data_IF_636025240467
#
_entry.id   IF_636025240467
#
_cell.length_a   1.000
_cell.length_b   1.000
_cell.length_c   1.000
_cell.angle_alpha   90.00
_cell.angle_beta   90.00
_cell.angle_gamma   90.00
#
_symmetry.space_group_name_H-M   'P 1'
#
loop_
_entity.id
_entity.type
_entity.pdbx_description
1 polymer ?
#
# COMPACT_ATOMS: atom_id res chain seq x y z
N UNK A 1 14.62 -13.53 11.85
CA UNK A 1 14.27 -12.77 10.54
C UNK A 1 14.86 -11.47 10.64
N UNK A 2 14.59 -10.42 9.30
CA UNK A 2 15.11 -9.29 9.93
C UNK A 2 14.34 -8.33 9.21
N UNK A 3 13.33 -7.61 9.70
CA UNK A 3 12.67 -6.55 9.27
C UNK A 3 13.62 -5.48 8.38
N UNK A 4 12.83 -4.68 7.77
CA UNK A 4 13.61 -4.32 6.47
C UNK A 4 14.31 -2.71 6.95
N UNK A 5 13.49 -2.17 8.49
CA UNK A 5 14.15 -0.92 9.19
C UNK A 5 13.66 -0.85 10.19
N UNK A 6 14.23 0.51 10.90
CA UNK A 6 13.85 0.54 12.38
C UNK A 6 11.53 0.94 12.52
N UNK A 7 11.56 1.15 11.66
CA UNK A 7 9.95 2.40 10.98
C UNK A 7 9.06 0.73 11.00
N UNK A 8 9.68 -0.16 10.01
CA UNK A 8 8.95 -1.69 9.84
C UNK A 8 8.79 -2.23 11.56
N UNK A 9 10.03 -2.69 11.92
CA UNK A 9 9.85 -3.03 13.59
C UNK A 9 8.94 -1.98 14.33
N UNK A 10 8.24 -0.85 14.29
CA UNK A 10 7.56 -0.05 14.93
C UNK A 10 6.15 -0.03 14.44
N UNK A 11 6.36 -0.39 13.44
CA UNK A 11 4.58 -0.54 12.74
C UNK A 11 4.47 -2.30 13.16
N UNK A 12 5.20 -2.96 12.56
CA UNK A 12 4.85 -4.60 13.14
C UNK A 12 4.53 -4.62 14.84
N UNK A 13 5.01 -3.69 15.89
CA UNK A 13 4.88 -3.99 17.07
C UNK A 13 3.60 -2.79 16.77
N UNK A 14 3.31 -2.12 16.61
CA UNK A 14 2.04 -1.14 16.73
C UNK A 14 0.70 -1.91 16.23
N UNK A 15 1.05 -2.39 15.02
CA UNK A 15 -0.01 -3.69 14.43
C UNK A 15 -0.52 -4.55 15.24
N UNK A 16 0.48 -5.36 15.97
CA UNK A 16 0.62 -6.21 16.91
C UNK A 16 -0.19 -6.05 17.66
N UNK A 17 -0.12 -5.16 18.78
CA UNK A 17 -0.76 -4.27 19.79
C UNK A 17 -2.03 -4.06 19.33
N UNK A 18 -1.64 -3.04 18.44
CA UNK A 18 -3.64 -2.77 17.30
C UNK A 18 -4.57 -4.07 17.75
N UNK A 19 -4.17 -5.22 17.36
CA UNK A 19 -5.02 -6.76 17.10
C UNK A 19 -5.59 -6.77 18.48
N UNK A 20 -5.07 -6.31 20.07
CA UNK A 20 -5.49 -6.38 20.71
C UNK A 20 -6.95 -5.50 21.37
N UNK A 21 -6.64 -4.75 20.49
CA UNK A 21 -8.10 -3.42 20.79
C UNK A 21 -8.82 -3.18 19.78
N UNK A 22 -8.93 -3.96 18.73
CA UNK A 22 -9.90 -4.10 17.43
C UNK A 22 -10.96 -3.57 18.27
N UNK A 23 -12.12 -3.87 18.96
CA UNK A 23 -13.38 -3.29 19.35
C UNK A 23 -13.45 -2.25 19.04
N UNK A 24 -12.34 -1.36 19.80
CA UNK A 24 -12.62 0.24 20.14
C UNK A 24 -12.14 1.05 18.56
N UNK A 25 -11.52 0.08 17.83
CA UNK A 25 -10.49 1.11 16.11
C UNK A 25 -11.77 1.01 15.60
N UNK A 26 -11.88 2.55 14.83
CA UNK A 26 -12.56 2.66 13.57
C UNK A 26 -12.25 1.91 11.92
N UNK A 27 -10.85 1.69 11.79
CA UNK A 27 -10.16 0.79 11.20
C UNK A 27 -9.47 -0.36 11.51
N UNK A 28 -9.40 -1.45 10.63
CA UNK A 28 -8.60 -2.63 10.91
C UNK A 28 -7.82 -2.34 9.68
N UNK A 29 -6.52 -1.90 9.99
CA UNK A 29 -5.45 -1.46 9.18
C UNK A 29 -5.28 -3.36 8.49
N UNK A 30 -4.13 -3.53 7.59
CA UNK A 30 -3.97 -4.71 6.61
C UNK A 30 -2.34 -4.95 7.13
N UNK A 31 -1.73 -5.95 7.49
CA UNK A 31 -0.37 -6.04 6.99
C UNK A 31 -0.23 -6.82 5.55
N UNK A 32 0.25 -6.06 4.85
CA UNK A 32 1.11 -6.76 3.38
C UNK A 32 2.53 -7.02 4.32
N UNK A 33 2.97 -8.09 4.01
CA UNK A 33 4.19 -9.27 4.56
C UNK A 33 4.49 -9.24 3.27
N UNK A 34 5.06 -8.74 2.72
CA UNK A 34 5.40 -8.66 0.86
C UNK A 34 7.29 -8.95 0.43
N UNK A 35 7.54 -9.41 -0.84
CA UNK A 35 9.04 -9.15 -1.15
C UNK A 35 8.65 -10.16 -2.10
N UNK A 36 10.43 -9.72 -2.98
CA UNK A 36 10.56 -9.96 -4.48
C UNK A 36 10.32 -11.50 -4.75
N UNK A 37 10.92 -12.35 -3.32
CA UNK A 37 11.30 -13.80 -3.48
C UNK A 37 11.07 -14.88 -2.62
N UNK A 38 11.07 -15.77 -3.17
CA UNK A 38 10.67 -16.88 -1.59
C UNK A 38 12.14 -17.10 -0.93
N UNK A 39 12.12 -17.40 0.30
CA UNK A 39 13.05 -16.81 1.40
C UNK A 39 13.41 -15.58 1.81
N UNK A 40 12.92 -14.62 1.54
CA UNK A 40 12.52 -13.05 2.44
C UNK A 40 12.69 -13.42 4.26
N UNK A 41 11.59 -14.22 4.75
CA UNK A 41 11.69 -14.04 5.56
C UNK A 41 10.04 -13.71 6.11
N UNK A 42 9.19 -13.77 5.23
CA UNK A 42 7.80 -13.50 5.37
C UNK A 42 6.94 -14.74 5.95
N UNK A 43 7.01 -15.81 5.80
CA UNK A 43 6.76 -16.68 6.28
C UNK A 43 6.87 -16.71 8.13
N UNK A 44 8.00 -16.36 8.28
CA UNK A 44 8.89 -16.17 9.61
C UNK A 44 8.42 -15.32 10.59
N UNK A 45 7.74 -14.33 9.97
CA UNK A 45 7.40 -13.34 10.40
C UNK A 45 5.66 -13.34 10.31
N UNK A 46 5.35 -14.10 9.72
CA UNK A 46 3.31 -14.36 10.01
C UNK A 46 3.60 -15.45 11.36
N UNK A 47 4.77 -16.68 11.32
CA UNK A 47 4.92 -17.15 12.74
C UNK A 47 4.65 -16.48 13.90
N UNK A 48 5.62 -15.49 13.56
CA UNK A 48 5.69 -14.29 15.28
C UNK A 48 4.54 -13.74 15.07
N UNK A 49 3.74 -13.23 14.24
CA UNK A 49 2.60 -12.66 14.47
C UNK A 49 1.47 -13.78 15.26
N UNK A 50 1.69 -14.49 14.47
CA UNK A 50 0.48 -15.80 14.97
C UNK A 50 0.46 -15.98 16.59
N UNK A 51 1.98 -15.87 17.06
CA UNK A 51 1.76 -16.27 18.42
C UNK A 51 1.85 -15.03 19.62
N UNK A 52 1.60 -13.67 18.80
CA UNK A 52 1.57 -12.22 19.70
C UNK A 52 0.49 -11.56 19.44
N UNK A 53 0.07 -11.60 18.36
CA UNK A 53 -1.52 -11.37 18.05
C UNK A 53 -2.57 -11.51 18.80
N UNK A 54 -3.59 -10.83 18.99
CA UNK A 54 -5.15 -11.23 19.37
C UNK A 54 -5.76 -12.07 18.57
N UNK A 55 -5.96 -13.34 19.24
CA UNK A 55 -7.07 -14.82 18.62
C UNK A 55 -6.65 -15.16 17.00
N UNK A 56 -5.50 -15.85 16.96
CA UNK A 56 -4.95 -15.38 15.49
C UNK A 56 -5.82 -16.94 14.70
N UNK A 57 -6.09 -16.38 13.80
CA UNK A 57 -6.89 -17.66 12.50
C UNK A 57 -6.22 -17.46 11.49
N UNK A 58 -5.05 -18.42 11.67
CA UNK A 58 -4.31 -19.14 10.17
C UNK A 58 -5.47 -19.72 9.31
N UNK A 59 -5.50 -18.87 7.98
CA UNK A 59 -6.08 -19.61 6.75
C UNK A 59 -5.20 -19.76 5.98
N UNK A 60 -4.61 -21.11 6.45
CA UNK A 60 -4.09 -21.77 4.54
C UNK A 60 -5.54 -22.36 3.70
N UNK A 61 -5.97 -22.08 2.87
CA UNK A 61 -6.76 -22.82 2.10
C UNK A 61 -8.12 -22.94 2.38
N UNK A 62 -8.77 -22.23 3.94
CA UNK A 62 -9.83 -21.45 4.26
C UNK A 62 -11.40 -21.20 3.59
N UNK A 63 -11.81 -21.93 3.05
CA UNK A 63 -12.99 -21.32 2.35
C UNK A 63 -13.80 -19.96 2.79
N UNK A 64 -14.18 -18.99 2.53
CA UNK A 64 -14.11 -17.20 2.15
C UNK A 64 -15.73 -17.77 3.91
N UNK A 65 -16.36 -18.65 3.51
CA UNK A 65 -17.56 -18.99 4.00
C UNK A 65 -17.36 -19.21 5.65
N UNK A 66 -16.13 -20.12 6.04
CA UNK A 66 -15.69 -19.98 7.15
C UNK A 66 -15.30 -18.86 8.16
N UNK A 67 -14.69 -18.20 7.26
CA UNK A 67 -14.26 -16.72 7.83
C UNK A 67 -15.44 -15.81 8.10
N UNK A 68 -16.10 -15.79 7.02
CA UNK A 68 -17.31 -14.98 7.80
C UNK A 68 -17.62 -15.51 8.82
N UNK A 69 -17.88 -16.92 8.97
CA UNK A 69 -18.86 -17.09 10.41
C UNK A 69 -17.73 -16.77 11.51
N UNK A 70 -16.19 -16.94 11.83
CA UNK A 70 -15.70 -16.64 12.74
C UNK A 70 -15.38 -14.95 13.15
N UNK A 71 -16.28 -14.42 12.12
CA UNK A 71 -16.04 -12.99 12.76
C UNK A 71 -17.09 -11.88 13.62
N UNK A 72 -16.60 -11.91 14.19
CA UNK A 72 -17.99 -11.51 15.44
C UNK A 72 -17.85 -10.27 15.85
N UNK A 73 -18.01 -9.54 17.27
CA UNK A 73 -18.40 -8.57 17.38
C UNK A 73 -16.60 -8.04 18.40
N UNK A 74 -16.30 -9.29 18.57
CA UNK A 74 -14.83 -9.15 18.89
C UNK A 74 -13.85 -10.37 17.84
N UNK A 75 -13.43 -9.34 16.58
CA UNK A 75 -12.68 -10.20 15.53
C UNK A 75 -11.41 -11.27 15.84
N UNK A 76 -11.57 -11.85 15.40
CA UNK A 76 -9.95 -12.42 15.67
C UNK A 76 -9.11 -12.12 14.47
N UNK A 77 -7.95 -11.90 14.68
CA UNK A 77 -6.41 -11.76 13.73
C UNK A 77 -6.58 -12.51 12.59
N UNK A 78 -6.98 -12.06 11.30
CA UNK A 78 -6.67 -13.16 9.93
C UNK A 78 -5.07 -13.26 9.82
N UNK A 79 -4.67 -14.55 9.21
CA UNK A 79 -3.34 -14.81 9.12
C UNK A 79 -3.12 -15.30 7.78
N UNK A 80 -2.83 -14.97 6.87
CA UNK A 80 -2.63 -15.13 5.28
C UNK A 80 -1.82 -15.54 4.66
N UNK A 81 -1.03 -17.19 4.33
CA UNK A 81 0.02 -17.01 3.85
C UNK A 81 -0.11 -17.56 2.73
N UNK A 82 1.08 -17.24 2.12
CA UNK A 82 1.09 -17.56 0.27
C UNK A 82 0.11 -17.02 -0.18
N UNK A 83 -0.37 -15.34 -0.09
CA UNK A 83 -1.07 -14.61 -0.85
C UNK A 83 -0.81 -14.62 -2.29
N UNK A 84 0.69 -15.08 -2.60
CA UNK A 84 0.57 -14.79 -4.35
C UNK A 84 -0.04 -16.30 -4.48
N UNK A 85 -0.29 -17.41 -4.19
CA UNK A 85 -1.22 -18.64 -4.54
C UNK A 85 -2.98 -17.70 -4.73
N UNK A 86 -3.29 -17.38 -3.72
CA UNK A 86 -4.72 -16.87 -3.95
C UNK A 86 -4.82 -15.37 -4.99
N UNK A 87 -3.64 -14.66 -5.36
CA UNK A 87 -3.63 -13.26 -5.48
C UNK A 87 -2.80 -13.36 -7.24
N UNK A 88 -1.91 -14.28 -6.83
CA UNK A 88 -0.41 -13.38 -8.13
C UNK A 88 -0.90 -14.04 -9.55
N UNK A 89 -2.23 -14.12 -9.82
CA UNK A 89 -2.65 -14.29 -11.35
C UNK A 89 -3.84 -13.58 -11.66
N UNK A 90 -4.22 -13.31 -12.62
CA UNK A 90 -5.61 -12.56 -13.19
C UNK A 90 -6.67 -14.04 -12.64
N UNK A 91 -6.53 -14.97 -13.32
CA UNK A 91 -7.28 -15.87 -12.75
C UNK A 91 -7.07 -16.65 -11.46
N UNK A 92 -6.11 -16.95 -10.94
CA UNK A 92 -6.48 -17.17 -8.96
C UNK A 92 -7.19 -15.79 -8.86
N UNK A 93 -6.86 -14.12 -9.04
CA UNK A 93 -7.65 -13.34 -8.33
C UNK A 93 -9.13 -12.85 -8.64
N UNK A 94 -9.67 -13.44 -10.11
CA UNK A 94 -11.13 -13.99 -10.19
C UNK A 94 -11.63 -14.65 -9.34
N UNK A 95 -11.07 -15.62 -9.17
CA UNK A 95 -11.46 -16.96 -8.34
C UNK A 95 -11.16 -16.60 -7.38
N UNK A 96 -11.04 -15.68 -6.25
CA UNK A 96 -11.49 -15.54 -5.08
C UNK A 96 -11.30 -14.34 -4.76
N UNK A 97 -12.40 -13.46 -5.54
CA UNK A 97 -12.97 -12.33 -5.70
C UNK A 97 -13.94 -11.87 -4.28
N UNK A 98 -14.55 -12.85 -3.65
CA UNK A 98 -15.05 -13.08 -2.27
C UNK A 98 -14.39 -12.95 -0.96
N UNK A 99 -12.98 -13.43 -1.37
CA UNK A 99 -11.85 -12.99 -0.07
C UNK A 99 -11.50 -11.67 -0.39
N UNK A 100 -10.70 -11.50 -1.63
CA UNK A 100 -10.67 -9.51 -1.53
C UNK A 100 -11.83 -8.84 -1.52
N UNK A 101 -12.78 -8.92 -1.84
CA UNK A 101 -14.45 -8.58 -1.18
C UNK A 101 -14.73 -8.21 0.49
N UNK A 102 -14.05 -9.49 1.07
CA UNK A 102 -14.05 -9.74 2.56
C UNK A 102 -12.82 -8.32 2.88
N UNK A 103 -11.51 -9.01 2.60
CA UNK A 103 -10.74 -8.28 3.39
C UNK A 103 -10.47 -6.93 2.95
N UNK A 104 -11.24 -5.90 1.71
CA UNK A 104 -11.52 -4.94 1.50
C UNK A 104 -12.62 -3.85 2.08
N UNK A 105 -13.89 -4.84 2.62
CA UNK A 105 -14.83 -4.77 3.29
C UNK A 105 -14.43 -4.29 4.81
N UNK A 106 -13.51 -4.94 5.41
CA UNK A 106 -13.26 -5.21 6.68
C UNK A 106 -12.07 -4.54 7.27
N UNK A 107 -11.70 -3.43 6.37
CA UNK A 107 -11.24 -2.52 6.45
C UNK A 107 -11.67 -1.23 7.36
N UNK A 108 -13.20 -1.13 7.13
CA UNK A 108 -13.54 -0.34 8.07
C UNK A 108 -14.92 -0.75 8.76
N UNK A 109 -15.39 -0.27 9.94
CA UNK A 109 -16.69 -0.44 10.88
C UNK A 109 -17.73 -1.00 9.47
N UNK A 110 -18.56 -1.45 10.29
CA UNK A 110 -20.13 -1.26 9.41
C UNK A 110 -20.07 -1.30 8.23
N UNK A 111 -19.65 -1.97 7.47
CA UNK A 111 -19.81 -2.76 5.89
C UNK A 111 -19.81 -4.48 6.09
N UNK A 112 -20.74 -4.66 6.26
CA UNK A 112 -21.23 -6.05 6.32
C UNK A 112 -21.03 -6.89 5.14
N UNK A 113 -21.36 -8.11 4.38
CA UNK A 113 -21.30 -8.76 3.72
C UNK A 113 -22.36 -9.30 3.69
N UNK A 114 -23.58 -8.91 2.43
CA UNK A 114 -25.00 -9.45 2.74
C UNK A 114 -24.41 -11.15 1.70
N UNK A 115 -25.38 -11.89 2.41
CA UNK A 115 -24.84 -13.38 1.42
C UNK A 115 -26.63 -13.84 1.54
N UNK A 116 -26.50 -14.91 0.77
CA UNK A 116 -28.00 -15.77 0.47
C UNK A 116 -27.49 -17.11 1.36
N UNK A 117 -28.00 -17.24 2.74
CA UNK A 117 -27.77 -18.27 3.14
C UNK A 117 -28.91 -19.30 4.03
N UNK A 118 -28.73 -20.77 4.23
CA UNK A 118 -29.78 -21.25 4.98
C UNK A 118 -30.62 -21.49 3.79
N UNK A 119 -31.92 -23.18 4.05
CA UNK A 119 -32.79 -23.61 3.68
C UNK A 119 -34.05 -22.21 3.09
N UNK A 120 -33.92 -21.04 3.89
CA UNK A 120 -34.71 -20.11 3.63
C UNK A 120 -34.52 -19.54 2.66
N UNK A 121 -33.48 -19.54 1.88
CA UNK A 121 -32.74 -18.16 1.19
C UNK A 121 -32.95 -16.82 1.28
N UNK A 122 -32.78 -16.48 2.59
CA UNK A 122 -32.97 -14.79 3.22
C UNK A 122 -31.56 -14.12 2.87
N UNK A 123 -31.15 -13.34 2.63
CA UNK A 123 -30.27 -12.37 2.64
C UNK A 123 -29.86 -12.50 4.27
N UNK A 124 -29.06 -12.73 4.66
CA UNK A 124 -27.58 -12.40 6.01
C UNK A 124 -26.65 -12.11 5.80
N UNK A 125 -26.93 -11.11 6.67
CA UNK A 125 -25.54 -10.09 7.27
C UNK A 125 -24.68 -10.79 7.91
N UNK A 126 -23.33 -10.67 7.44
CA UNK A 126 -22.14 -11.38 7.68
C UNK A 126 -21.22 -10.16 8.41
N UNK A 127 -20.20 -10.22 9.86
CA UNK A 127 -19.58 -8.71 9.68
C UNK A 127 -18.27 -9.26 8.90
N UNK A 128 -17.51 -7.96 8.92
CA UNK A 128 -16.13 -8.03 7.92
C UNK A 128 -14.98 -7.45 8.67
N UNK A 129 -15.66 -6.58 9.95
CA UNK A 129 -14.39 -5.92 10.22
C UNK A 129 -13.23 -7.02 10.88
N UNK A 130 -11.99 -6.88 10.44
CA UNK A 130 -11.38 -7.90 10.91
C UNK A 130 -9.74 -7.20 10.85
N UNK A 131 -8.42 -7.12 11.64
CA UNK A 131 -7.39 -7.16 11.41
C UNK A 131 -6.52 -8.46 10.50
N UNK A 132 -6.23 -8.01 9.71
CA UNK A 132 -5.55 -8.99 8.61
C UNK A 132 -4.44 -9.19 8.38
N UNK A 133 -2.71 -9.90 8.26
CA UNK A 133 -1.80 -10.38 7.84
C UNK A 133 -1.56 -10.98 6.91
N UNK A 134 -1.41 -10.34 5.54
CA UNK A 134 -1.08 -11.14 4.05
C UNK A 134 0.15 -10.93 4.01
N UNK A 135 1.02 -12.58 4.10
CA UNK A 135 2.53 -12.65 3.34
C UNK A 135 2.39 -13.19 1.89
N UNK A 136 2.74 -12.73 1.05
CA UNK A 136 2.98 -12.71 -0.48
C UNK A 136 4.69 -12.80 -1.25
N UNK A 137 4.56 -13.07 -2.53
CA UNK A 137 5.45 -12.88 -3.51
C UNK A 137 4.88 -11.42 -4.00
N UNK A 138 5.99 -10.42 -4.35
CA UNK A 138 5.27 -9.80 -4.67
C UNK A 138 4.76 -8.47 -4.01
N UNK A 139 3.59 -7.88 -4.93
CA UNK A 139 2.26 -6.97 -4.56
C UNK A 139 0.61 -7.64 -4.49
N UNK A 140 0.27 -7.12 -3.34
CA UNK A 140 -1.26 -8.19 -3.40
C UNK A 140 -1.58 -7.12 -3.97
N UNK A 141 -3.06 -7.07 -4.30
CA UNK A 141 -3.84 -6.18 -4.80
C UNK A 141 -4.23 -4.87 -4.97
N UNK A 142 -3.93 -4.01 -5.59
CA UNK A 142 -3.76 -2.79 -5.10
C UNK A 142 -5.04 -2.25 -4.22
N UNK A 143 -6.25 -2.68 -4.08
CA UNK A 143 -7.32 -2.29 -3.49
C UNK A 143 -6.76 -2.58 -2.00
N UNK A 144 -6.22 -3.80 -1.74
CA UNK A 144 -5.67 -4.36 -0.28
C UNK A 144 -4.19 -3.58 -0.24
N UNK A 145 -2.95 -3.29 -0.57
CA UNK A 145 -2.38 -2.30 -0.76
C UNK A 145 -2.63 -0.98 -0.04
N UNK A 146 -3.68 -0.27 -0.67
CA UNK A 146 -3.80 0.73 -0.31
C UNK A 146 -4.29 0.87 1.30
N UNK A 147 -5.09 -0.54 1.74
CA UNK A 147 -5.59 -0.20 2.92
C UNK A 147 -4.71 -1.28 4.29
N UNK A 148 -3.10 -1.22 3.44
CA UNK A 148 -2.34 -2.09 4.31
C UNK A 148 -0.99 -1.41 4.91
N UNK A 149 -0.67 -1.53 6.14
CA UNK A 149 0.81 -1.24 6.23
C UNK A 149 1.53 -2.20 5.44
N UNK A 150 2.68 -2.07 4.84
CA UNK A 150 3.44 -2.29 3.94
C UNK A 150 4.68 -3.14 4.65
N UNK A 151 5.41 -4.11 4.71
CA UNK A 151 6.48 -4.74 5.39
C UNK A 151 7.00 -5.42 3.92
N UNK A 152 7.71 -4.37 3.17
CA UNK A 152 8.73 -5.30 2.16
C UNK A 152 9.84 -6.20 2.58
N UNK A 153 10.09 -7.56 2.78
CA UNK A 153 10.50 -8.18 3.32
C UNK A 153 11.72 -8.56 2.39
N UNK A 154 13.16 -8.09 2.51
CA UNK A 154 14.33 -8.85 1.56
C UNK A 154 15.26 -9.66 2.39
N UNK A 155 15.60 -10.30 1.31
CA UNK A 155 17.04 -11.42 1.50
C UNK A 155 18.01 -10.83 2.42
N UNK A 156 18.33 -11.65 3.72
CA UNK A 156 19.63 -10.97 4.60
C UNK A 156 20.77 -11.07 3.53
N UNK A 157 21.72 -9.71 4.16
CA UNK A 157 22.68 -9.40 3.56
C UNK A 157 23.81 -10.95 3.52
N UNK A 158 24.52 -11.09 3.15
CA UNK A 158 26.44 -11.68 3.52
C UNK A 158 26.32 -11.31 4.54
N UNK A 159 26.83 -11.86 6.15
CA UNK A 159 26.95 -11.81 7.06
C UNK A 159 26.12 -11.21 8.35
N UNK A 160 24.65 -10.84 7.77
CA UNK A 160 23.41 -10.70 8.56
C UNK A 160 23.33 -12.12 9.49
N UNK A 161 23.47 -12.03 10.63
CA UNK A 161 23.10 -13.30 11.60
C UNK A 161 22.14 -13.19 12.33
N UNK A 162 21.39 -13.62 12.31
CA UNK A 162 19.74 -14.08 13.37
C UNK A 162 19.69 -15.39 13.99
N UNK A 163 19.55 -15.40 15.22
CA UNK A 163 18.94 -16.74 15.50
C UNK A 163 18.12 -17.27 14.88
N UNK A 164 17.72 -18.81 14.85
CA UNK A 164 16.90 -19.33 14.50
C UNK A 164 15.54 -19.41 16.00
N UNK A 165 14.58 -18.96 15.08
CA UNK A 165 13.15 -19.11 15.57
C UNK A 165 13.00 -20.78 16.18
N UNK A 166 12.74 -21.22 17.48
CA UNK A 166 12.28 -22.72 17.54
C UNK A 166 11.20 -22.17 18.54
N UNK A 167 10.27 -22.84 18.19
CA UNK A 167 8.83 -23.24 18.82
C UNK A 167 9.12 -23.29 20.15
N UNK A 168 9.40 -24.61 20.59
CA UNK A 168 9.74 -24.99 21.87
C UNK A 168 10.53 -23.55 22.80
N UNK A 169 11.64 -23.14 22.55
CA UNK A 169 12.25 -21.77 23.17
C UNK A 169 11.11 -20.53 23.22
N UNK A 170 11.01 -20.39 22.09
CA UNK A 170 10.79 -18.86 21.55
C UNK A 170 9.44 -18.55 22.22
N UNK A 171 7.93 -19.08 21.78
CA UNK A 171 6.74 -19.27 21.42
C UNK A 171 6.31 -19.18 23.17
N UNK A 172 6.54 -19.67 24.13
CA UNK A 172 6.27 -19.10 25.42
C UNK A 172 6.39 -17.81 25.43
N UNK A 173 7.77 -17.03 25.71
CA UNK A 173 7.91 -16.48 25.95
C UNK A 173 6.97 -15.00 25.02
N UNK A 174 6.51 -15.42 23.97
CA UNK A 174 5.78 -14.78 23.04
C UNK A 174 3.94 -14.64 23.74
N UNK A 175 3.97 -15.78 23.64
CA UNK A 175 2.41 -15.85 24.65
C UNK A 175 2.37 -15.02 25.76
N UNK A 176 3.26 -14.81 26.42
CA UNK A 176 3.21 -14.22 27.91
C UNK A 176 3.29 -13.25 27.47
N UNK A 177 3.75 -12.40 26.24
CA UNK A 177 3.48 -11.17 25.74
C UNK A 177 2.30 -10.31 25.52
N UNK A 178 1.43 -11.33 24.58
CA UNK A 178 0.68 -11.34 23.88
C UNK A 178 -0.31 -11.26 24.90
N UNK A 179 -0.09 -12.05 26.35
CA UNK A 179 -1.40 -12.08 27.64
C UNK A 179 -0.88 -10.78 28.40
N UNK A 180 0.32 -10.19 28.61
CA UNK A 180 0.15 -8.66 28.69
C UNK A 180 -0.29 -7.85 27.94
N UNK A 181 -0.14 -7.78 26.51
CA UNK A 181 -0.60 -6.84 26.00
C UNK A 181 -2.08 -6.79 26.34
N UNK A 182 -3.01 -8.20 26.18
CA UNK A 182 -4.44 -8.09 26.11
C UNK A 182 -4.77 -7.65 27.96
N UNK A 183 -3.96 -7.80 28.36
CA UNK A 183 -4.18 -7.07 29.70
C UNK A 183 -3.76 -6.27 30.41
N UNK A 184 -3.27 -5.40 29.49
CA UNK A 184 -2.90 -3.98 29.21
C UNK A 184 -3.70 -2.95 28.57
N UNK A 185 -3.73 -3.35 27.42
CA UNK A 185 -4.76 -2.59 26.45
C UNK A 185 -6.03 -2.92 26.39
N UNK A 186 -6.78 -4.43 26.32
CA UNK A 186 -8.28 -4.09 26.67
C UNK A 186 -9.14 -3.51 28.08
N UNK A 187 -8.72 -3.50 29.18
CA UNK A 187 -9.30 -1.94 29.77
C UNK A 187 -9.63 -0.81 29.48
N UNK A 188 -8.55 0.06 28.69
CA UNK A 188 -7.80 1.08 27.74
C UNK A 188 -9.13 1.14 26.44
N UNK A 189 -9.89 -0.48 26.72
CA UNK A 189 -10.78 0.00 25.12
C UNK A 189 -11.74 1.18 24.83
N UNK A 190 -12.38 1.75 25.70
CA UNK A 190 -13.14 3.04 25.70
C UNK A 190 -12.32 4.35 25.23
N UNK A 191 -11.45 4.23 26.21
CA UNK A 191 -10.24 5.14 26.58
C UNK A 191 -9.60 5.60 25.13
N UNK A 192 -9.28 4.50 24.22
CA UNK A 192 -9.10 4.23 22.77
C UNK A 192 -10.21 4.81 21.54
N UNK A 193 -11.30 4.08 21.63
CA UNK A 193 -12.17 5.07 21.42
C UNK A 193 -12.84 6.50 21.19
N UNK A 194 -12.55 7.09 22.29
CA UNK A 194 -12.32 8.40 22.14
C UNK A 194 -11.05 9.25 21.77
N UNK A 195 -10.21 8.35 21.25
CA UNK A 195 -8.87 9.04 20.84
C UNK A 195 -8.78 9.64 19.55
N UNK A 196 -8.57 10.65 19.13
CA UNK A 196 -8.45 11.42 17.91
C UNK A 196 -6.94 11.85 17.94
N UNK A 197 -6.28 11.11 17.79
CA UNK A 197 -4.79 11.09 17.18
C UNK A 197 -4.49 12.55 15.89
N UNK A 198 -3.94 13.46 16.07
CA UNK A 198 -3.13 14.36 15.07
C UNK A 198 -2.93 12.74 13.90
N UNK A 199 -3.05 13.13 12.56
CA UNK A 199 -2.50 12.26 11.52
C UNK A 199 -1.40 13.06 10.65
N UNK A 200 -0.08 12.73 10.60
CA UNK A 200 0.65 13.37 9.44
C UNK A 200 0.67 13.29 7.87
N UNK A 201 -0.23 12.22 7.73
CA UNK A 201 -0.67 11.81 6.49
C UNK A 201 -2.50 12.12 6.63
N UNK A 202 -2.70 12.18 5.02
CA UNK A 202 -4.48 12.54 4.76
C UNK A 202 -4.81 10.76 4.07
N UNK A 203 -6.15 10.78 4.33
CA UNK A 203 -7.47 9.80 3.80
C UNK A 203 -7.00 8.72 3.67
N UNK A 204 -6.89 7.98 3.24
CA UNK A 204 -6.63 6.36 3.43
C UNK A 204 -5.55 6.04 4.04
N UNK A 205 -4.43 6.66 3.55
CA UNK A 205 -3.52 6.58 4.66
C UNK A 205 -3.46 6.86 6.19
N UNK A 206 -4.19 7.79 6.14
CA UNK A 206 -4.61 8.07 7.88
C UNK A 206 -5.59 7.11 8.28
N UNK A 207 -6.66 6.93 7.51
CA UNK A 207 -7.57 5.64 7.97
C UNK A 207 -6.76 4.57 8.47
N UNK A 208 -5.62 3.94 7.97
CA UNK A 208 -4.90 2.72 7.84
C UNK A 208 -3.81 2.85 9.29
N UNK A 209 -2.80 4.06 9.23
CA UNK A 209 -1.96 4.22 10.39
C UNK A 209 -2.79 4.65 11.72
N UNK A 210 -3.73 5.67 11.92
CA UNK A 210 -4.35 5.66 13.17
C UNK A 210 -4.64 4.75 14.31
N UNK A 211 -4.94 3.64 13.56
CA UNK A 211 -4.61 2.67 14.35
C UNK A 211 -3.80 1.95 15.41
N UNK A 212 -2.83 2.70 14.20
CA UNK A 212 -1.18 2.53 15.13
C UNK A 212 -0.89 3.42 16.13
N UNK A 213 -1.21 4.41 15.63
CA UNK A 213 -0.84 5.76 16.53
C UNK A 213 -1.80 5.97 17.98
N UNK A 214 -3.28 5.82 17.70
CA UNK A 214 -3.86 5.78 18.84
C UNK A 214 -2.86 4.57 20.01
N UNK A 215 -2.86 3.58 19.39
CA UNK A 215 -1.72 2.66 20.65
C UNK A 215 -1.20 3.07 21.00
N UNK A 216 -0.02 3.75 20.05
CA UNK A 216 1.33 4.61 20.63
C UNK A 216 0.82 5.83 21.66
N UNK A 217 -0.18 6.51 21.43
CA UNK A 217 -0.76 7.22 21.98
C UNK A 217 -1.16 6.70 24.03
N UNK A 218 -1.33 5.53 23.66
CA UNK A 218 -2.01 4.84 24.64
C UNK A 218 -0.49 4.63 25.12
N UNK A 219 0.40 4.40 25.10
CA UNK A 219 1.74 4.03 25.39
C UNK A 219 2.49 4.78 26.00
N UNK A 220 2.45 5.81 25.20
CA UNK A 220 3.10 7.52 25.42
C UNK A 220 4.43 7.48 25.36
N UNK A 221 5.54 7.68 25.78
CA UNK A 221 6.73 8.39 26.29
C UNK A 221 7.07 8.98 24.74
N UNK A 222 8.15 8.13 24.25
CA UNK A 222 8.49 7.94 22.49
C UNK A 222 7.76 7.25 21.48
N UNK A 223 6.96 6.50 21.86
CA UNK A 223 6.14 6.03 21.12
C UNK A 223 5.20 6.23 19.94
N UNK A 224 4.34 7.63 20.74
CA UNK A 224 3.65 8.70 19.46
C UNK A 224 4.75 9.19 18.36
N UNK A 225 6.00 9.46 19.01
CA UNK A 225 6.64 9.84 17.19
C UNK A 225 6.90 9.28 17.17
N UNK A 226 7.95 8.02 17.59
CA UNK A 226 8.39 6.94 16.50
C UNK A 226 6.74 6.29 15.67
N UNK A 227 5.95 6.08 16.29
CA UNK A 227 4.48 6.13 14.94
C UNK A 227 4.14 7.14 13.64
N UNK A 228 4.49 7.99 14.14
CA UNK A 228 4.33 8.83 13.03
C UNK A 228 5.78 9.39 12.24
N UNK A 229 6.49 9.07 13.06
CA UNK A 229 7.52 8.91 11.88
C UNK A 229 7.96 7.46 10.99
N UNK A 230 7.58 6.58 11.53
CA UNK A 230 7.06 5.44 10.83
C UNK A 230 6.30 5.58 10.01
N UNK A 231 5.04 6.02 10.01
CA UNK A 231 3.76 6.42 9.61
C UNK A 231 4.14 7.40 7.69
N UNK A 232 4.74 8.33 8.27
CA UNK A 232 5.45 9.34 6.80
C UNK A 232 6.46 8.37 6.43
N UNK A 233 7.95 7.89 7.24
CA UNK A 233 9.01 7.10 6.09
C UNK A 233 8.31 6.16 5.40
N UNK A 234 7.51 5.18 5.72
CA UNK A 234 6.19 4.41 4.78
C UNK A 234 5.47 4.28 4.27
N UNK A 235 4.89 5.45 4.21
CA UNK A 235 4.02 6.01 3.13
C UNK A 235 4.92 6.69 2.50
N UNK A 236 5.92 7.57 2.37
CA UNK A 236 6.87 8.26 1.27
C UNK A 236 7.23 6.71 0.47
N UNK A 237 8.00 5.92 1.45
CA UNK A 237 8.40 4.66 0.44
C UNK A 237 7.35 3.87 -0.35
N UNK A 238 5.97 3.86 0.06
CA UNK A 238 5.29 3.20 -0.82
C UNK A 238 4.63 4.28 -2.26
N UNK A 239 4.68 5.57 -1.99
CA UNK A 239 4.46 6.72 -3.12
C UNK A 239 5.92 6.60 -3.71
N UNK A 240 7.06 6.26 -3.83
CA UNK A 240 8.08 5.84 -3.76
C UNK A 240 8.16 5.18 -4.99
N UNK A 241 7.84 3.89 -4.43
CA UNK A 241 7.37 2.55 -5.09
C UNK A 241 6.47 2.45 -6.46
N UNK A 242 5.35 3.21 -5.89
CA UNK A 242 4.44 3.56 -6.80
C UNK A 242 4.54 4.54 -7.87
N UNK A 243 5.81 5.50 -7.78
CA UNK A 243 6.13 6.02 -8.87
C UNK A 243 6.90 5.08 -9.83
N UNK A 244 8.49 4.32 -8.99
CA UNK A 244 8.93 3.21 -10.43
C UNK A 244 7.74 2.10 -10.55
N UNK A 245 6.88 1.60 -9.93
CA UNK A 245 6.06 0.51 -10.95
C UNK A 245 5.12 0.89 -11.45
N UNK A 246 4.50 2.62 -11.48
CA UNK A 246 3.63 3.18 -12.03
C UNK A 246 4.45 3.55 -13.42
N UNK A 247 4.40 2.72 -14.16
CA UNK A 247 4.95 2.75 -15.49
C UNK A 247 3.78 3.63 -16.10
N UNK A 248 2.26 3.79 -16.14
CA UNK A 248 1.83 4.66 -16.29
C UNK A 248 1.71 6.10 -16.28
N UNK A 249 2.16 6.24 -14.97
CA UNK A 249 2.65 7.69 -14.30
C UNK A 249 3.62 8.25 -14.73
N UNK A 250 4.71 7.46 -14.81
CA UNK A 250 5.78 7.51 -15.63
C UNK A 250 5.69 8.05 -17.18
N UNK A 251 5.26 6.97 -17.66
CA UNK A 251 4.47 7.40 -19.10
C UNK A 251 3.83 8.81 -19.36
N UNK A 252 2.94 9.19 -18.31
CA UNK A 252 2.94 10.82 -18.44
C UNK A 252 3.32 11.81 -18.53
N UNK A 253 4.88 11.56 -17.38
CA UNK A 253 5.60 12.86 -17.38
C UNK A 253 6.80 12.43 -18.78
N UNK A 254 6.91 10.93 -19.01
CA UNK A 254 7.92 11.06 -20.42
C UNK A 254 7.12 11.72 -21.45
N UNK A 255 5.39 11.91 -21.45
CA UNK A 255 5.26 12.20 -22.67
C UNK A 255 4.92 13.80 -22.48
N UNK A 256 5.12 14.26 -21.26
CA UNK A 256 5.01 15.76 -21.00
C UNK A 256 6.35 16.10 -21.60
N UNK A 257 7.27 15.72 -20.92
CA UNK A 257 8.83 15.88 -22.32
C UNK A 257 8.41 16.01 -23.33
N UNK A 258 8.31 14.71 -24.25
CA UNK A 258 8.05 14.90 -25.03
C UNK A 258 7.56 15.71 -25.94
N UNK A 259 6.28 16.67 -25.37
CA UNK A 259 5.38 17.72 -25.76
C UNK A 259 6.47 18.68 -25.90
N UNK A 260 7.47 18.81 -24.86
CA UNK A 260 8.36 20.27 -24.14
C UNK A 260 9.33 20.03 -25.59
N UNK A 261 9.67 18.89 -25.58
CA UNK A 261 10.97 18.86 -26.83
C UNK A 261 10.36 19.79 -28.41
N UNK A 262 9.56 19.17 -28.57
CA UNK A 262 8.85 19.55 -29.43
C UNK A 262 7.78 21.36 -29.95
N UNK A 263 8.60 21.94 -28.09
CA UNK A 263 8.07 23.38 -28.30
C UNK A 263 6.34 23.49 -27.87
N UNK A 264 6.14 22.24 -26.93
CA UNK A 264 4.97 22.20 -26.78
C UNK A 264 3.21 22.48 -27.82
N UNK A 265 3.38 21.98 -29.06
CA UNK A 265 1.92 21.87 -30.25
C UNK A 265 0.92 21.36 -29.58
N UNK A 266 -0.09 22.03 -30.28
CA UNK A 266 -1.47 21.64 -30.21
C UNK A 266 -1.79 19.94 -30.10
N UNK A 267 -1.10 19.46 -30.79
CA UNK A 267 -1.25 18.21 -30.93
C UNK A 267 0.19 17.42 -31.58
N UNK A 268 0.19 16.05 -30.79
CA UNK A 268 1.47 15.63 -31.62
C UNK A 268 0.91 13.85 -32.30
N UNK A 269 1.53 13.43 -33.57
CA UNK A 269 1.22 12.05 -34.04
C UNK A 269 1.47 10.48 -32.73
N UNK A 270 0.74 9.90 -32.94
CA UNK A 270 1.16 8.31 -32.13
C UNK A 270 2.58 7.95 -32.89
N UNK A 271 3.02 8.14 -34.00
CA UNK A 271 4.41 7.74 -34.52
C UNK A 271 5.08 8.54 -33.81
N UNK A 272 5.53 9.98 -34.41
CA UNK A 272 6.65 10.43 -33.27
C UNK A 272 6.39 10.67 -31.34
N UNK A 273 5.44 10.75 -31.37
CA UNK A 273 5.67 10.33 -29.77
C UNK A 273 6.29 9.12 -29.66
N UNK A 274 5.91 8.09 -29.91
CA UNK A 274 6.40 6.25 -29.90
C UNK A 274 8.13 6.47 -30.16
N UNK A 275 8.48 7.18 -31.34
CA UNK A 275 9.86 7.72 -31.61
C UNK A 275 10.69 8.23 -30.44
N UNK A 276 9.86 8.96 -29.83
CA UNK A 276 10.90 10.33 -28.97
C UNK A 276 10.64 9.17 -27.46
N UNK A 277 9.73 8.72 -26.99
CA UNK A 277 9.59 7.67 -25.74
C UNK A 277 10.64 6.55 -26.09
N UNK A 278 10.86 6.07 -27.40
CA UNK A 278 11.61 4.67 -27.94
C UNK A 278 12.80 5.12 -27.68
N UNK A 279 13.47 6.67 -27.58
CA UNK A 279 14.76 7.24 -28.19
C UNK A 279 15.67 7.24 -26.54
N UNK A 280 14.80 7.45 -25.63
CA UNK A 280 15.32 7.43 -24.25
C UNK A 280 15.90 5.93 -23.74
N UNK A 281 16.98 5.92 -23.72
CA UNK A 281 17.73 4.70 -23.28
C UNK A 281 17.75 4.14 -21.46
N UNK A 282 17.11 5.37 -20.62
CA UNK A 282 17.08 5.43 -19.46
C UNK A 282 15.53 4.97 -18.90
N UNK A 283 14.58 5.24 -20.15
CA UNK A 283 13.35 5.00 -20.07
C UNK A 283 13.35 3.26 -20.63
N UNK A 284 12.33 2.88 -19.61
CA UNK A 284 11.79 1.12 -19.58
C UNK A 284 10.96 0.99 -21.20
N UNK A 285 10.74 1.86 -21.84
CA UNK A 285 10.02 1.70 -23.08
C UNK A 285 10.31 1.38 -24.17
N UNK A 286 11.73 1.33 -24.87
CA UNK A 286 12.57 0.14 -25.62
C UNK A 286 12.26 -1.19 -25.38
N UNK A 287 12.11 -1.91 -24.47
CA UNK A 287 12.38 -2.71 -23.80
C UNK A 287 10.58 -3.11 -22.91
N UNK A 288 9.65 -2.68 -22.97
CA UNK A 288 8.66 -2.66 -23.01
C UNK A 288 7.91 -3.92 -23.12
N UNK A 289 7.61 -4.90 -22.40
CA UNK A 289 7.01 -6.23 -22.55
C UNK A 289 7.68 -7.13 -23.58
N UNK A 290 9.28 -6.95 -23.71
CA UNK A 290 10.23 -7.47 -24.97
C UNK A 290 10.07 -7.27 -26.16
N UNK A 291 8.74 -6.19 -26.60
CA UNK A 291 8.71 -5.53 -28.00
C UNK A 291 8.60 -4.40 -28.34
N UNK A 292 8.86 -3.94 -26.85
CA UNK A 292 8.63 -2.40 -26.89
C UNK A 292 7.21 -1.66 -27.25
N UNK A 293 7.64 -0.10 -26.63
CA UNK A 293 6.50 -0.07 -26.48
C UNK A 293 5.60 0.44 -27.52
N UNK A 294 4.40 -0.36 -28.05
CA UNK A 294 3.49 -0.21 -29.22
C UNK A 294 2.86 0.58 -28.83
N UNK A 295 1.96 1.48 -30.00
CA UNK A 295 0.72 2.18 -30.34
C UNK A 295 -0.69 1.65 -29.46
N UNK A 296 -0.82 0.23 -29.53
CA UNK A 296 -1.37 -0.57 -28.98
C UNK A 296 -1.30 -0.60 -27.25
N UNK A 297 -0.03 -0.45 -26.93
CA UNK A 297 0.45 -1.07 -25.45
C UNK A 297 0.57 0.70 -25.02
N UNK A 298 0.68 1.84 -25.84
CA UNK A 298 0.93 3.17 -25.42
C UNK A 298 -0.93 3.53 -24.82
N UNK A 299 -1.77 2.97 -26.12
CA UNK A 299 -3.53 3.07 -25.73
C UNK A 299 -3.61 2.61 -24.62
N UNK A 300 -3.32 1.68 -23.87
CA UNK A 300 -3.81 0.51 -23.14
C UNK A 300 -3.63 1.13 -21.69
N UNK A 301 -2.33 1.93 -21.62
CA UNK A 301 -1.88 2.43 -20.28
C UNK A 301 -2.37 4.03 -20.17
N UNK A 302 -2.83 4.96 -21.70
CA UNK A 302 -3.45 6.08 -21.54
C UNK A 302 -4.95 5.98 -21.11
N UNK A 303 -5.99 4.78 -21.64
CA UNK A 303 -6.98 4.54 -21.50
C UNK A 303 -7.36 4.77 -19.85
N UNK A 304 -6.36 4.34 -18.84
CA UNK A 304 -6.72 4.84 -16.95
C UNK A 304 -7.17 5.97 -17.24
N UNK A 305 -6.52 6.92 -17.85
CA UNK A 305 -7.01 8.57 -17.43
C UNK A 305 -7.45 9.19 -18.16
N UNK A 306 -8.62 8.45 -19.17
CA UNK A 306 -9.50 9.27 -19.94
C UNK A 306 -8.53 9.78 -21.31
N UNK A 307 -7.47 9.38 -21.64
CA UNK A 307 -6.67 9.86 -23.00
C UNK A 307 -6.66 8.63 -23.92
N UNK A 308 -7.05 9.36 -25.02
CA UNK A 308 -7.17 8.28 -26.44
C UNK A 308 -6.85 9.01 -27.70
N UNK A 309 -6.19 7.89 -28.27
CA UNK A 309 -5.48 9.06 -30.06
C UNK A 309 -6.85 8.77 -30.94
N UNK A 310 -7.13 10.18 -31.45
CA UNK A 310 -7.59 10.28 -32.36
C UNK A 310 -7.35 10.60 -33.95
N UNK A 311 -8.13 10.57 -34.58
CA UNK A 311 -7.80 11.05 -35.94
C UNK A 311 -7.70 12.26 -36.16
N UNK A 312 -6.36 13.36 -36.03
CA UNK A 312 -6.39 14.47 -36.00
C UNK A 312 -5.65 14.62 -37.43
N UNK A 313 -6.12 16.59 -37.91
CA UNK A 313 -5.71 17.18 -38.97
C UNK A 313 -4.34 17.82 -38.58
N UNK A 314 -3.33 17.53 -39.52
CA UNK A 314 -1.59 18.40 -38.90
C UNK A 314 -1.48 19.01 -40.13
N UNK A 315 -0.29 20.04 -39.75
CA UNK A 315 0.11 20.38 -40.94
C UNK A 315 0.15 20.03 -42.24
N UNK A 316 -0.31 20.71 -43.36
CA UNK A 316 -0.10 20.09 -44.90
C UNK A 316 -1.64 19.46 -45.58
N UNK A 317 -2.44 19.16 -44.00
CA UNK A 317 -3.26 18.81 -44.52
C UNK A 317 -3.29 17.02 -44.23
N UNK A 318 -2.49 16.74 -44.12
CA UNK A 318 -2.64 15.42 -43.60
C UNK A 318 -3.25 14.99 -42.44
N UNK A 319 -4.11 14.16 -42.69
CA UNK A 319 -4.90 13.62 -41.30
C UNK A 319 -3.68 11.83 -41.00
N UNK A 320 -3.64 11.37 -39.58
CA UNK A 320 -2.79 10.91 -38.86
C UNK A 320 -3.94 10.54 -37.40
N UNK A 321 -3.12 9.49 -36.91
CA UNK A 321 -3.79 9.31 -35.69
C UNK A 321 -2.30 9.86 -34.65
N UNK A 322 -3.35 10.52 -33.76
CA UNK A 322 -2.12 11.40 -32.49
C UNK A 322 -3.29 11.85 -31.65
N UNK A 323 -2.69 12.43 -30.51
CA UNK A 323 -3.12 13.00 -29.56
C UNK A 323 -3.21 14.80 -29.23
N UNK A 324 -4.37 14.95 -28.60
CA UNK A 324 -3.97 16.73 -28.70
C UNK A 324 -3.39 17.14 -26.94
N UNK A 325 -2.84 18.05 -26.80
CA UNK A 325 -2.24 18.36 -25.11
C UNK A 325 -3.34 18.67 -24.60
N UNK A 326 -4.41 19.11 -24.93
CA UNK A 326 -5.74 19.00 -24.04
C UNK A 326 -6.08 17.95 -23.11
N UNK A 327 -5.57 16.87 -23.64
CA UNK A 327 -6.13 15.89 -23.17
C UNK A 327 -5.88 15.37 -22.15
N UNK A 328 -4.15 15.91 -21.81
CA UNK A 328 -2.98 15.13 -20.78
C UNK A 328 -3.36 16.71 -19.87
N UNK A 329 -3.48 17.61 -19.87
CA UNK A 329 -3.44 18.80 -19.05
C UNK A 329 -4.03 18.18 -17.49
N UNK A 330 -4.92 17.59 -17.54
CA UNK A 330 -5.71 17.34 -16.29
C UNK A 330 -4.80 16.19 -15.63
N UNK A 331 -4.10 15.53 -16.23
CA UNK A 331 -4.02 14.34 -15.81
C UNK A 331 -1.74 14.83 -15.16
N UNK A 332 -1.68 15.45 -15.94
CA UNK A 332 -0.45 16.02 -15.61
C UNK A 332 -0.67 17.23 -14.47
N UNK A 333 -1.57 17.76 -14.33
CA UNK A 333 -1.93 18.86 -13.19
C UNK A 333 -1.78 17.97 -11.71
N UNK A 334 -2.60 16.33 -11.92
CA UNK A 334 -2.68 15.79 -11.39
C UNK A 334 -1.14 14.67 -10.50
N UNK A 335 -1.14 14.08 -11.53
CA UNK A 335 0.27 13.33 -11.50
C UNK A 335 1.58 13.39 -11.82
N UNK A 336 1.26 14.52 -12.80
CA UNK A 336 3.16 15.30 -12.68
C UNK A 336 3.64 16.42 -12.56
N UNK A 337 3.15 16.89 -10.66
CA UNK A 337 3.43 18.21 -10.23
C UNK A 337 4.94 18.36 -10.50
N UNK A 338 4.88 19.84 -11.01
CA UNK A 338 6.52 20.52 -10.60
C UNK A 338 6.83 20.51 -9.57
N UNK A 339 8.21 19.97 -9.27
CA UNK A 339 9.17 20.29 -8.22
C UNK A 339 9.19 21.28 -8.23
N UNK A 340 8.87 22.16 -6.77
CA UNK A 340 8.96 23.53 -6.68
C UNK A 340 10.43 23.42 -6.25
N UNK A 341 11.39 24.29 -6.49
CA UNK A 341 12.79 24.37 -6.49
C UNK A 341 12.83 24.88 -4.71
N UNK A 342 13.92 24.42 -3.92
CA UNK A 342 13.74 24.93 -2.78
C UNK A 342 14.08 25.86 -2.37
N UNK A 343 12.56 26.94 -1.34
CA UNK A 343 12.64 27.99 -0.89
C UNK A 343 14.12 28.35 -0.40
N UNK A 344 14.93 28.92 -1.11
CA UNK A 344 16.14 29.16 -0.85
C UNK A 344 16.40 30.56 -0.08
N UNK A 345 15.94 30.82 1.21
CA UNK A 345 15.53 32.00 2.39
C UNK A 345 16.56 32.49 2.99
N UNK A 346 17.35 32.94 3.34
CA UNK A 346 18.08 33.95 4.03
C UNK A 346 19.56 34.23 3.49
N UNK A 347 20.04 34.92 2.59
CA UNK A 347 21.06 36.04 2.83
C UNK A 347 20.82 36.79 3.44
N UNK A 348 21.57 36.62 4.78
CA UNK A 348 21.94 37.53 5.82
C UNK A 348 22.55 38.13 5.03
N UNK A 349 22.05 39.56 4.77
CA UNK A 349 22.49 41.09 4.63
C UNK A 349 23.66 41.63 6.00
N UNK A 350 24.52 41.73 5.99
CA UNK A 350 25.89 42.51 6.55
C UNK A 350 25.10 43.82 6.42
N UNK A 351 25.15 44.37 7.63
CA UNK A 351 24.89 45.62 8.06
C UNK A 351 26.13 45.69 8.68
N UNK A 352 27.03 46.60 7.81
CA UNK A 352 28.16 47.41 8.78
C UNK A 352 27.93 48.84 9.51
N UNK A 353 27.63 48.36 10.99
CA UNK A 353 27.82 49.42 11.30
C UNK A 353 28.84 50.16 11.69
N UNK A 354 28.95 51.54 11.40
CA UNK A 354 30.03 51.95 11.25
C UNK A 354 29.61 53.40 11.96
N UNK A 355 30.93 54.17 12.69
CA UNK A 355 30.76 55.59 13.47
C UNK A 355 30.46 55.55 14.71
N UNK A 356 31.20 56.24 15.65
CA UNK A 356 32.63 56.61 15.53
C UNK A 356 32.83 56.01 17.42
#
# INVERSE_FOLDING_TARGET
>A
MILPSSEALTAVTLWVAATHIQPALQHAPRLAVVGPAKRCGKSRLLDVLTETVREPLITVNTSPAVVFRAIGEDPPTLLVDEADTIFGSIKAAEKNEELRGLLNAGHQRNRPALRISGPEHKPQAFPTFAMAALAGIGDLPDTVMDRSVVIRMQRRKAGERVEQFRSRRDIPALHALRDRLTAWLRPLTDTAADLVPPMPVQDRAADTWEPLVVVAELAGDSWPERARAACVAMCAAEVGQEDESNVKTRLLKDVRRVFACYGDPDSVRTRDLLEELLKDQEAPWAEYRNTGLTARYLGILLKGFGIQAAVLRFEGGRQARGFARTQFTDAWARYCPEEQPPSGDGTTRHESADHP
#
